data_IF_809762332054
#
_entry.id   IF_809762332054
#
_cell.length_a   1.000
_cell.length_b   1.000
_cell.length_c   1.000
_cell.angle_alpha   90.00
_cell.angle_beta   90.00
_cell.angle_gamma   90.00
#
_symmetry.space_group_name_H-M   'P 1'
#
loop_
_entity.id
_entity.type
_entity.pdbx_description
1 polymer ?
#
# COMPACT_ATOMS: atom_id res chain seq x y z
N UNK A 1 42.58 9.15 -23.16
CA UNK A 1 40.92 9.81 -23.49
C UNK A 1 40.16 9.27 -22.01
N UNK A 2 39.99 10.70 -21.60
CA UNK A 2 39.19 10.75 -19.85
C UNK A 2 37.53 10.71 -20.82
N UNK A 3 36.54 10.94 -20.31
CA UNK A 3 34.74 10.99 -20.50
C UNK A 3 34.16 9.88 -21.14
N UNK A 4 33.36 9.61 -19.87
CA UNK A 4 32.47 10.09 -19.16
C UNK A 4 31.60 9.31 -18.61
N UNK A 5 31.85 9.13 -16.71
CA UNK A 5 30.72 8.58 -16.32
C UNK A 5 29.40 8.85 -16.37
N UNK A 6 28.10 8.92 -16.49
CA UNK A 6 26.82 8.87 -17.21
C UNK A 6 26.13 7.77 -16.13
N UNK A 7 26.42 8.18 -14.65
CA UNK A 7 25.42 7.91 -13.35
C UNK A 7 24.06 7.90 -14.16
N UNK A 8 23.23 7.32 -14.41
CA UNK A 8 21.78 7.79 -14.29
C UNK A 8 21.14 7.66 -12.89
N UNK A 9 21.24 9.08 -12.73
CA UNK A 9 20.42 10.11 -11.71
C UNK A 9 18.74 9.48 -12.02
N UNK A 10 18.40 8.16 -11.26
CA UNK A 10 17.06 7.84 -11.33
C UNK A 10 16.48 8.92 -10.47
N UNK A 11 15.67 9.96 -11.15
CA UNK A 11 14.53 10.86 -10.78
C UNK A 11 14.13 10.64 -9.44
N UNK A 12 14.80 11.57 -8.46
CA UNK A 12 14.88 12.00 -7.33
C UNK A 12 13.43 12.50 -6.63
N UNK A 13 12.07 12.88 -7.84
CA UNK A 13 11.70 13.81 -7.36
C UNK A 13 10.23 13.76 -7.55
N UNK A 14 9.44 11.95 -7.49
CA UNK A 14 8.25 11.54 -7.59
C UNK A 14 7.48 12.30 -6.11
N UNK A 15 7.27 13.46 -5.85
CA UNK A 15 6.58 14.01 -5.04
C UNK A 15 5.80 13.29 -4.38
N UNK A 16 5.84 13.29 -3.19
CA UNK A 16 5.33 11.86 -1.53
C UNK A 16 4.05 12.30 -2.01
N UNK A 17 2.96 11.23 -2.72
CA UNK A 17 1.57 11.23 -2.26
C UNK A 17 1.22 11.27 -0.79
N UNK A 18 0.77 12.04 -0.68
CA UNK A 18 -0.10 12.21 0.62
C UNK A 18 -1.29 12.88 0.76
N UNK A 19 -1.85 12.76 2.26
CA UNK A 19 -3.51 12.71 2.82
C UNK A 19 -3.49 14.02 2.46
N UNK A 20 -4.50 14.54 2.23
CA UNK A 20 -5.00 15.93 2.75
C UNK A 20 -5.79 15.89 4.18
N UNK A 21 -4.85 16.90 4.57
CA UNK A 21 -5.03 17.73 6.19
C UNK A 21 -6.66 17.40 6.56
N UNK A 22 -7.20 18.99 5.53
CA UNK A 22 -8.66 18.92 6.07
C UNK A 22 -9.42 17.84 5.28
N UNK A 23 -9.45 16.81 4.84
CA UNK A 23 -10.31 16.03 4.72
C UNK A 23 -9.82 14.92 5.71
N UNK A 24 -8.49 14.89 6.44
CA UNK A 24 -8.43 14.08 7.66
C UNK A 24 -9.60 14.64 8.56
N UNK A 25 -8.66 16.05 8.61
CA UNK A 25 -9.59 16.84 10.11
C UNK A 25 -10.88 16.74 9.99
N UNK A 26 -11.40 16.43 9.13
CA UNK A 26 -12.93 16.40 8.86
C UNK A 26 -13.68 15.28 8.98
N UNK A 27 -12.94 14.19 8.67
CA UNK A 27 -13.03 12.74 8.98
C UNK A 27 -12.66 12.53 10.41
N UNK A 28 -12.11 12.87 10.98
CA UNK A 28 -11.90 12.52 12.48
C UNK A 28 -12.35 13.24 13.31
N UNK A 29 -13.02 14.59 13.19
CA UNK A 29 -14.18 15.25 13.54
C UNK A 29 -15.50 14.41 13.54
N UNK A 30 -15.71 13.76 12.44
CA UNK A 30 -17.08 12.85 12.51
C UNK A 30 -16.99 11.67 12.69
N UNK A 31 -15.56 11.14 14.12
CA UNK A 31 -16.21 9.94 14.34
C UNK A 31 -15.98 9.91 15.91
N UNK A 32 -15.44 11.41 16.20
CA UNK A 32 -15.43 11.84 18.03
C UNK A 32 -16.48 11.49 18.70
N UNK A 33 -16.21 10.62 19.82
CA UNK A 33 -17.69 10.36 20.58
C UNK A 33 -17.81 11.43 21.28
N UNK A 34 -16.88 12.65 21.66
CA UNK A 34 -17.58 13.61 22.38
C UNK A 34 -17.27 15.31 21.27
N UNK A 35 -18.15 15.93 21.03
CA UNK A 35 -18.25 17.19 20.07
C UNK A 35 -16.94 17.95 20.50
N UNK A 36 -16.71 18.18 21.33
CA UNK A 36 -15.60 18.68 22.06
C UNK A 36 -14.10 18.75 22.06
N UNK A 37 -13.80 17.83 21.38
CA UNK A 37 -12.95 16.94 21.11
C UNK A 37 -11.89 17.50 20.23
N UNK A 38 -10.55 17.68 19.94
CA UNK A 38 -9.76 18.46 18.97
C UNK A 38 -8.69 18.00 18.75
N UNK A 39 -8.01 18.10 17.64
CA UNK A 39 -6.68 16.98 17.17
C UNK A 39 -6.36 18.85 16.62
N UNK A 40 -4.71 18.34 16.61
CA UNK A 40 -3.68 19.40 16.39
C UNK A 40 -3.24 19.01 15.22
N UNK A 41 -3.07 20.55 14.74
CA UNK A 41 -2.47 20.66 12.90
C UNK A 41 -1.34 19.62 12.95
N UNK A 42 -0.54 19.40 14.03
CA UNK A 42 0.95 17.93 13.72
C UNK A 42 0.17 16.83 13.96
N UNK A 43 -0.60 16.42 15.07
CA UNK A 43 -1.28 15.49 14.95
C UNK A 43 -1.77 14.76 13.63
N UNK A 44 -2.71 15.95 13.17
CA UNK A 44 -3.57 15.52 11.52
C UNK A 44 -1.96 14.95 10.86
N UNK A 45 -1.34 15.51 10.78
CA UNK A 45 -0.04 15.73 9.71
C UNK A 45 0.60 14.26 9.66
N UNK A 46 1.03 13.80 11.30
CA UNK A 46 1.62 12.43 11.29
C UNK A 46 0.09 11.29 10.79
N UNK A 47 -1.09 11.97 11.11
CA UNK A 47 -2.04 10.75 10.96
C UNK A 47 -2.14 10.46 9.20
N UNK A 48 -2.15 11.64 8.82
CA UNK A 48 -1.90 11.50 7.19
C UNK A 48 -0.64 10.54 6.77
N UNK A 49 0.47 10.72 7.30
CA UNK A 49 1.52 9.56 7.02
C UNK A 49 1.34 8.50 7.37
N UNK A 50 1.17 8.30 8.51
CA UNK A 50 -0.21 6.55 9.65
C UNK A 50 -0.34 6.19 8.26
N UNK A 51 -1.58 7.04 7.47
CA UNK A 51 -2.40 6.48 6.93
C UNK A 51 -2.00 6.05 5.28
N UNK A 52 -0.87 6.84 4.85
CA UNK A 52 -0.01 7.10 3.96
C UNK A 52 0.82 5.34 4.20
N UNK A 53 1.48 5.39 5.01
CA UNK A 53 2.43 3.71 5.38
C UNK A 53 1.43 2.76 5.28
N UNK A 54 0.11 2.68 6.09
CA UNK A 54 -1.06 2.07 6.10
C UNK A 54 -1.47 1.23 4.14
N UNK A 55 -1.63 2.37 3.98
CA UNK A 55 -2.09 2.22 2.58
C UNK A 55 -1.28 1.56 1.80
N UNK A 56 0.59 1.93 1.66
CA UNK A 56 1.44 1.30 0.92
C UNK A 56 1.70 -0.25 1.32
N UNK A 57 1.35 -0.47 2.93
CA UNK A 57 1.52 -1.77 3.53
C UNK A 57 0.56 -2.72 2.94
N UNK A 58 -0.61 -2.27 2.86
CA UNK A 58 -1.56 -2.95 2.06
C UNK A 58 -1.24 -3.18 1.12
N UNK A 59 -0.77 -2.22 -0.14
CA UNK A 59 -0.72 -2.49 -1.59
C UNK A 59 0.44 -3.71 -1.71
N UNK A 60 1.58 -3.39 -1.16
CA UNK A 60 3.13 -4.30 -0.84
C UNK A 60 2.80 -6.01 -0.02
N UNK A 61 2.18 -5.75 0.60
CA UNK A 61 1.78 -7.36 1.03
C UNK A 61 0.22 -8.00 -0.24
N UNK A 62 -0.25 -7.19 -0.49
CA UNK A 62 -1.06 -7.64 -1.56
C UNK A 62 -0.20 -8.30 -2.43
N UNK A 63 0.69 -7.49 -3.28
CA UNK A 63 1.27 -7.44 -4.47
C UNK A 63 2.43 -8.75 -3.92
N UNK A 64 3.34 -9.18 -2.96
CA UNK A 64 4.06 -10.18 -2.45
C UNK A 64 2.91 -11.28 -2.48
N UNK A 65 1.90 -11.11 -1.67
CA UNK A 65 1.18 -12.91 -1.33
C UNK A 65 0.43 -12.81 -3.27
N UNK A 66 0.27 -12.44 -4.26
CA UNK A 66 0.02 -12.52 -5.32
C UNK A 66 1.33 -13.16 -6.11
N UNK A 67 2.61 -12.88 -5.98
CA UNK A 67 3.71 -12.84 -6.30
C UNK A 67 4.07 -14.21 -6.11
N UNK A 68 4.05 -14.77 -4.64
CA UNK A 68 4.44 -15.75 -3.63
C UNK A 68 2.84 -16.98 -3.94
N UNK A 69 1.78 -16.67 -4.56
CA UNK A 69 0.70 -17.68 -5.01
C UNK A 69 1.28 -18.26 -6.55
N UNK A 70 2.25 -17.24 -7.47
CA UNK A 70 2.17 -17.93 -9.10
C UNK A 70 3.20 -18.70 -8.84
N UNK A 71 4.24 -18.58 -7.81
CA UNK A 71 5.72 -18.88 -7.77
C UNK A 71 5.75 -20.61 -7.15
N UNK A 72 4.44 -20.31 -6.16
CA UNK A 72 4.47 -21.58 -5.93
C UNK A 72 3.25 -22.94 -6.91
N UNK A 73 2.33 -22.19 -7.86
CA UNK A 73 2.26 -23.17 -8.53
C UNK A 73 2.82 -23.47 -9.75
N UNK A 74 4.17 -23.16 -10.08
CA UNK A 74 4.84 -23.66 -11.12
C UNK A 74 5.43 -24.79 -10.59
N UNK A 75 5.69 -25.08 -9.47
CA UNK A 75 6.12 -26.32 -8.68
C UNK A 75 5.59 -27.41 -7.81
N UNK A 76 4.55 -27.10 -7.98
CA UNK A 76 3.13 -28.25 -7.84
C UNK A 76 2.31 -28.51 -8.71
N UNK A 77 2.47 -30.22 -9.06
CA UNK A 77 1.36 -30.85 -9.55
C UNK A 77 -0.19 -30.14 -10.23
N UNK A 78 -0.02 -30.43 -11.75
CA UNK A 78 -1.72 -31.13 -12.04
C UNK A 78 -2.58 -31.22 -11.54
N UNK A 79 -2.80 -30.12 -10.33
CA UNK A 79 -4.53 -29.92 -10.53
C UNK A 79 -4.49 -28.40 -10.84
N UNK A 80 -6.35 -28.48 -11.51
CA UNK A 80 -6.12 -27.32 -11.85
C UNK A 80 -6.91 -25.73 -11.03
N UNK A 81 -5.95 -25.18 -10.39
CA UNK A 81 -6.04 -23.98 -9.90
C UNK A 81 -5.59 -23.23 -10.95
N UNK A 82 -6.40 -22.40 -11.08
CA UNK A 82 -6.92 -21.13 -11.60
C UNK A 82 -5.58 -20.31 -12.39
N UNK A 83 -4.72 -21.09 -13.48
CA UNK A 83 -3.67 -20.27 -14.07
C UNK A 83 -3.84 -18.62 -14.44
N UNK A 84 -3.33 -18.82 -13.92
CA UNK A 84 -3.24 -16.76 -13.05
C UNK A 84 -2.53 -16.65 -14.71
N UNK A 85 -3.22 -15.68 -15.78
CA UNK A 85 -2.47 -14.91 -16.79
C UNK A 85 -1.62 -14.23 -16.45
N UNK A 86 -0.17 -14.25 -17.06
CA UNK A 86 1.00 -12.69 -16.63
C UNK A 86 0.18 -11.60 -16.26
N UNK A 87 -1.04 -11.10 -16.93
CA UNK A 87 -2.02 -10.41 -17.17
C UNK A 87 -2.87 -9.91 -16.09
N UNK A 88 -3.37 -11.14 -15.33
CA UNK A 88 -4.38 -10.99 -14.00
C UNK A 88 -3.29 -11.06 -13.00
N UNK A 89 -2.04 -11.51 -12.89
CA UNK A 89 -1.08 -11.34 -12.14
C UNK A 89 -0.62 -9.69 -11.94
N UNK A 90 -0.98 -8.46 -12.93
CA UNK A 90 -0.65 -7.48 -13.00
C UNK A 90 -2.11 -6.83 -12.50
N UNK A 91 -3.12 -7.15 -12.42
CA UNK A 91 -4.49 -6.64 -11.69
C UNK A 91 -4.76 -7.06 -10.55
N UNK A 92 -4.61 -6.41 -9.12
CA UNK A 92 -5.17 -6.65 -8.15
C UNK A 92 -6.61 -6.59 -7.59
N UNK A 93 -7.21 -7.82 -7.40
CA UNK A 93 -8.49 -8.23 -7.49
C UNK A 93 -8.70 -7.45 -5.48
N UNK A 94 -10.12 -7.23 -5.21
CA UNK A 94 -10.52 -6.59 -3.25
C UNK A 94 -10.29 -8.39 -2.87
N UNK A 95 -10.69 -9.57 -3.44
CA UNK A 95 -10.11 -11.09 -2.88
C UNK A 95 -8.48 -10.76 -2.44
N UNK A 96 -7.87 -10.28 -3.08
CA UNK A 96 -6.07 -10.73 -2.67
C UNK A 96 -6.05 -9.87 -1.92
N UNK A 97 -6.57 -8.43 -1.58
CA UNK A 97 -6.54 -7.49 -0.71
C UNK A 97 -6.80 -8.71 0.71
N UNK A 98 -8.23 -8.75 0.99
CA UNK A 98 -9.22 -10.06 1.68
C UNK A 98 -8.16 -10.73 2.09
N UNK A 99 -7.39 -11.79 1.72
CA UNK A 99 -6.01 -12.45 2.48
C UNK A 99 -5.09 -11.99 2.88
N UNK A 100 -4.52 -10.69 3.02
CA UNK A 100 -3.92 -9.80 4.20
C UNK A 100 -4.53 -8.94 4.89
N UNK A 101 -5.79 -8.76 5.01
CA UNK A 101 -6.44 -7.93 5.69
C UNK A 101 -6.67 -7.96 6.90
N UNK A 102 -6.04 -9.28 7.18
CA UNK A 102 -6.65 -9.40 9.21
C UNK A 102 -5.30 -9.43 9.34
N UNK A 103 -4.25 -9.72 9.25
CA UNK A 103 -2.65 -9.84 9.24
C UNK A 103 -2.28 -8.20 9.44
N UNK A 104 -2.73 -7.26 8.72
CA UNK A 104 -2.61 -6.08 8.44
C UNK A 104 -3.38 -5.66 9.67
N UNK A 105 -4.42 -5.49 9.77
CA UNK A 105 -4.82 -5.12 10.77
C UNK A 105 -4.46 -5.00 12.16
N UNK A 106 -3.76 -6.56 13.13
CA UNK A 106 -3.41 -6.55 14.04
C UNK A 106 -2.07 -5.67 14.17
N UNK A 107 -1.75 -5.50 12.95
CA UNK A 107 0.34 -4.36 12.81
C UNK A 107 -0.32 -3.37 13.26
N UNK A 108 -1.65 -2.31 13.03
CA UNK A 108 -1.67 -0.99 13.16
C UNK A 108 -3.29 -1.20 14.02
#
# INVERSE_FOLDING_TARGET
MSSDSESSEASSDAAVVSFNSKTLARLFAEHFERPDTRISASAVEASAEYLRIFTREAIWRTDKALKDSASAGERGDGKQTRRITPARARMMEAEDLERVAGTLVLDF
#
